data_IF_550421449363
#
_entry.id   IF_550421449363
#
_cell.length_a   1.000
_cell.length_b   1.000
_cell.length_c   1.000
_cell.angle_alpha   90.00
_cell.angle_beta   90.00
_cell.angle_gamma   90.00
#
_symmetry.space_group_name_H-M   'P 1'
#
loop_
_entity.id
_entity.type
_entity.pdbx_description
1 polymer ?
#
# COMPACT_ATOMS: atom_id res chain seq x y z
N UNK A 1 25.34 -67.02 -2.73
CA UNK A 1 25.37 -65.39 -3.23
C UNK A 1 24.03 -64.67 -3.51
N UNK A 2 22.94 -65.11 -2.58
CA UNK A 2 21.83 -64.56 -2.50
C UNK A 2 21.67 -63.48 -1.92
N UNK A 3 22.47 -63.74 -0.48
CA UNK A 3 22.03 -62.85 0.49
C UNK A 3 22.75 -61.51 0.56
N UNK A 4 23.51 -61.38 -0.36
CA UNK A 4 24.49 -59.97 -0.47
C UNK A 4 23.87 -58.67 -1.33
N UNK A 5 22.97 -59.61 -2.12
CA UNK A 5 21.78 -58.88 -3.28
C UNK A 5 20.79 -58.24 -2.52
N UNK A 6 19.97 -58.81 -1.26
CA UNK A 6 18.98 -58.40 -0.52
C UNK A 6 19.35 -57.22 0.07
N UNK A 7 20.50 -57.32 0.96
CA UNK A 7 20.94 -56.37 1.70
C UNK A 7 21.53 -55.31 0.96
N UNK A 8 22.10 -55.22 -0.08
CA UNK A 8 22.18 -53.87 -1.08
C UNK A 8 21.15 -53.50 -1.43
N UNK A 9 19.63 -54.10 -2.38
CA UNK A 9 18.75 -53.70 -2.85
C UNK A 9 17.80 -52.83 -1.32
N UNK A 10 17.86 -53.81 -0.08
CA UNK A 10 17.61 -52.65 0.84
C UNK A 10 17.89 -51.01 1.20
N UNK A 11 19.17 -51.30 1.52
CA UNK A 11 19.96 -50.03 1.43
C UNK A 11 19.41 -48.82 0.56
N UNK A 12 19.26 -49.12 -0.73
CA UNK A 12 18.79 -48.37 -1.93
C UNK A 12 17.93 -47.55 -1.72
N UNK A 13 16.47 -48.66 -0.99
CA UNK A 13 15.24 -48.29 -0.87
C UNK A 13 15.32 -47.03 0.15
N UNK A 14 15.97 -46.88 1.08
CA UNK A 14 15.78 -46.30 2.28
C UNK A 14 16.66 -44.98 2.07
N UNK A 15 17.33 -44.75 1.01
CA UNK A 15 18.42 -43.48 0.96
C UNK A 15 17.09 -42.72 -0.44
N UNK A 16 16.07 -42.90 -0.98
CA UNK A 16 15.45 -42.73 -1.88
C UNK A 16 13.97 -42.16 -0.89
N UNK A 17 13.51 -42.56 0.06
CA UNK A 17 12.65 -42.63 1.38
C UNK A 17 13.16 -41.19 1.69
N UNK A 18 14.29 -40.58 2.05
CA UNK A 18 14.91 -39.49 2.93
C UNK A 18 14.22 -38.36 1.92
N UNK A 19 13.65 -37.93 0.36
CA UNK A 19 14.44 -37.12 -0.15
C UNK A 19 12.70 -36.54 0.07
N UNK A 20 11.92 -36.59 0.68
CA UNK A 20 10.35 -36.26 0.20
C UNK A 20 9.63 -35.76 1.58
N UNK A 21 10.38 -35.51 2.60
CA UNK A 21 10.28 -34.64 3.94
C UNK A 21 10.66 -32.82 3.43
N UNK A 22 9.93 -32.59 2.36
CA UNK A 22 9.57 -31.09 2.41
C UNK A 22 8.17 -31.00 3.16
N UNK A 23 8.83 -30.12 3.91
CA UNK A 23 7.94 -29.34 5.32
C UNK A 23 6.88 -28.46 4.12
N UNK A 24 5.51 -28.69 4.36
CA UNK A 24 4.79 -27.49 3.49
C UNK A 24 5.34 -26.04 3.49
N UNK A 25 5.52 -25.35 2.81
CA UNK A 25 6.09 -24.29 2.90
C UNK A 25 4.81 -23.69 3.77
N UNK A 26 4.70 -22.42 4.81
CA UNK A 26 4.02 -21.72 5.63
C UNK A 26 3.20 -21.03 4.39
N UNK A 27 2.01 -20.64 4.58
CA UNK A 27 1.33 -19.98 3.99
C UNK A 27 1.29 -18.96 4.10
N UNK A 28 1.46 -17.72 3.27
CA UNK A 28 1.34 -16.06 4.26
C UNK A 28 0.46 -15.48 4.77
N UNK A 29 0.02 -14.98 5.82
CA UNK A 29 -1.17 -14.03 6.41
C UNK A 29 -0.85 -13.36 5.71
N UNK A 30 -1.93 -13.45 4.98
CA UNK A 30 -2.26 -11.64 3.94
C UNK A 30 -3.30 -10.51 4.70
N UNK A 31 -2.76 -9.50 4.29
CA UNK A 31 -3.75 -8.37 4.98
C UNK A 31 -4.26 -6.99 3.77
N UNK A 32 -5.27 -6.18 4.06
CA UNK A 32 -5.64 -4.92 3.59
C UNK A 32 -5.51 -3.46 4.52
N UNK A 33 -4.69 -2.62 3.70
CA UNK A 33 -4.93 -1.84 4.21
C UNK A 33 -6.13 -0.93 4.08
N UNK A 34 -6.82 -0.65 5.27
CA UNK A 34 -8.08 -0.03 5.49
C UNK A 34 -7.81 1.32 6.30
N UNK A 35 -7.93 2.65 5.94
CA UNK A 35 -7.85 3.73 6.46
C UNK A 35 -9.14 4.08 7.31
N UNK A 36 -9.08 4.57 8.44
CA UNK A 36 -10.54 4.99 8.91
C UNK A 36 -10.86 6.04 8.61
N UNK A 37 -12.53 5.40 8.43
CA UNK A 37 -13.65 6.11 7.44
C UNK A 37 -13.60 7.55 8.18
N UNK A 38 -13.46 8.24 7.00
CA UNK A 38 -13.49 9.90 7.11
C UNK A 38 -14.53 10.43 7.12
N UNK A 39 -14.73 11.64 8.39
CA UNK A 39 -15.91 12.11 8.15
C UNK A 39 -16.20 12.76 6.83
N UNK A 40 -18.13 12.39 6.33
CA UNK A 40 -18.16 13.24 5.04
C UNK A 40 -18.24 14.55 5.08
N UNK A 41 -17.98 14.97 3.92
CA UNK A 41 -17.95 16.33 3.36
C UNK A 41 -19.04 16.71 3.36
N UNK A 42 -19.40 18.06 3.83
CA UNK A 42 -20.82 18.69 3.92
C UNK A 42 -21.27 18.77 1.75
N UNK A 43 -22.06 18.52 1.95
CA UNK A 43 -22.35 18.51 0.15
C UNK A 43 -22.59 19.76 -0.25
N UNK A 44 -22.78 20.78 0.39
CA UNK A 44 -22.48 22.01 0.05
C UNK A 44 -20.91 22.88 -0.11
N UNK A 45 -19.95 21.94 0.56
CA UNK A 45 -18.63 22.38 0.29
C UNK A 45 -18.06 21.65 -0.71
N UNK A 46 -19.11 20.49 -1.51
CA UNK A 46 -18.66 19.89 -3.05
C UNK A 46 -18.57 20.85 -4.02
N UNK A 47 -17.49 20.71 -4.36
CA UNK A 47 -17.18 21.37 -6.37
C UNK A 47 -18.14 20.69 -6.85
N UNK A 48 -18.57 21.39 -8.22
CA UNK A 48 -19.45 20.63 -9.19
C UNK A 48 -18.25 19.78 -10.19
N UNK A 49 -16.49 19.47 -9.47
CA UNK A 49 -15.89 18.98 -10.71
C UNK A 49 -16.01 17.96 -10.02
N UNK A 50 -15.59 16.72 -10.66
CA UNK A 50 -14.73 14.87 -10.99
C UNK A 50 -13.68 15.02 -10.28
N UNK A 51 -12.88 13.74 -9.61
CA UNK A 51 -12.10 13.25 -9.70
C UNK A 51 -11.99 12.28 -9.74
N UNK A 52 -10.87 11.51 -11.22
CA UNK A 52 -10.68 10.31 -11.14
C UNK A 52 -9.02 10.17 -10.40
N UNK A 53 -8.98 9.03 -9.86
CA UNK A 53 -7.94 8.27 -9.24
C UNK A 53 -7.01 7.93 -10.66
N UNK A 54 -6.16 8.34 -10.76
CA UNK A 54 -4.65 7.59 -11.71
C UNK A 54 -4.56 6.03 -10.88
N UNK A 55 -3.77 5.54 -11.77
CA UNK A 55 -3.22 4.45 -10.99
C UNK A 55 -1.57 4.58 -10.18
N UNK A 56 -1.81 4.14 -9.06
CA UNK A 56 -1.00 4.44 -7.61
C UNK A 56 -0.43 3.78 -8.13
N UNK A 57 0.97 4.19 -8.23
CA UNK A 57 2.34 3.81 -8.36
C UNK A 57 2.83 3.30 -6.89
N UNK A 58 3.84 2.33 -6.67
CA UNK A 58 4.53 2.06 -5.59
C UNK A 58 6.23 2.07 -6.10
N UNK A 59 7.21 2.52 -5.16
CA UNK A 59 8.61 2.65 -5.22
C UNK A 59 9.33 1.01 -5.11
N UNK A 60 9.95 1.46 -6.20
CA UNK A 60 10.18 -0.63 -6.52
C UNK A 60 10.87 -1.35 -5.22
N UNK A 61 11.37 -0.84 -4.16
CA UNK A 61 11.95 -1.39 -2.78
C UNK A 61 10.40 -1.86 -1.88
N UNK A 62 9.20 -1.26 -2.32
CA UNK A 62 8.15 -1.42 -1.70
C UNK A 62 6.93 -2.07 -2.19
N UNK A 63 7.16 -2.34 -3.87
CA UNK A 63 6.20 -2.60 -4.76
C UNK A 63 5.75 -3.89 -4.47
N UNK A 64 6.68 -4.85 -3.46
CA UNK A 64 6.22 -6.31 -3.66
C UNK A 64 4.65 -6.60 -2.65
N UNK A 65 4.50 -7.27 -2.76
CA UNK A 65 3.41 -7.88 -1.79
C UNK A 65 3.51 -8.53 -0.19
N UNK A 66 5.04 -8.56 -0.05
CA UNK A 66 5.85 -8.69 1.44
C UNK A 66 5.64 -7.25 2.08
N UNK A 67 5.08 -7.26 3.84
CA UNK A 67 5.42 -6.20 4.46
C UNK A 67 6.98 -5.95 4.57
N UNK A 68 7.75 -4.74 4.55
CA UNK A 68 8.91 -4.16 4.70
C UNK A 68 9.22 -3.83 5.76
N UNK A 69 10.19 -3.94 6.83
CA UNK A 69 10.48 -3.43 7.93
C UNK A 69 12.25 -2.90 8.09
N UNK A 70 11.95 -1.60 8.51
CA UNK A 70 13.28 -1.14 8.28
C UNK A 70 14.12 -1.78 9.44
N UNK A 71 14.93 -2.02 10.19
CA UNK A 71 15.81 -2.92 11.26
C UNK A 71 17.14 -1.85 11.67
N UNK A 72 17.78 -0.95 10.93
CA UNK A 72 18.48 -0.37 10.67
C UNK A 72 18.64 1.04 9.66
N UNK A 73 19.97 2.24 9.96
CA UNK A 73 19.86 3.08 9.12
C UNK A 73 19.41 2.49 7.39
N UNK A 74 20.47 1.45 7.53
CA UNK A 74 20.37 0.89 5.58
C UNK A 74 20.09 -0.48 5.47
N UNK A 75 19.48 -1.07 6.58
CA UNK A 75 19.06 -2.34 6.48
C UNK A 75 17.65 -2.31 6.17
N UNK A 76 16.93 -3.11 5.07
CA UNK A 76 15.51 -3.08 5.49
C UNK A 76 15.15 -4.66 4.91
N UNK A 77 14.31 -5.54 5.21
CA UNK A 77 14.11 -7.11 5.26
C UNK A 77 12.74 -6.87 4.48
N UNK A 78 11.92 -7.80 3.75
CA UNK A 78 10.72 -8.28 3.21
C UNK A 78 10.43 -9.58 4.51
N UNK A 79 9.43 -9.53 4.92
CA UNK A 79 8.97 -10.41 5.26
C UNK A 79 8.14 -11.42 4.82
N UNK A 80 8.80 -12.99 4.89
CA UNK A 80 8.09 -14.18 3.73
C UNK A 80 6.68 -14.40 4.53
N UNK A 81 6.49 -14.05 5.48
CA UNK A 81 5.40 -14.48 6.26
C UNK A 81 4.10 -13.44 6.27
N UNK A 82 4.29 -12.46 5.51
CA UNK A 82 3.28 -11.53 6.13
C UNK A 82 3.16 -10.56 4.65
N UNK A 83 2.15 -10.76 4.05
CA UNK A 83 2.07 -10.01 2.78
C UNK A 83 0.78 -8.94 2.69
N UNK A 84 0.89 -8.51 1.87
CA UNK A 84 -0.76 -7.77 1.17
C UNK A 84 -1.46 -8.63 0.29
N UNK A 85 -2.52 -9.20 0.10
CA UNK A 85 -3.23 -9.72 -0.43
C UNK A 85 -3.23 -9.57 -1.72
N UNK A 86 -2.76 -8.08 -2.20
CA UNK A 86 -2.67 -8.38 -3.62
C UNK A 86 -1.44 -6.84 -3.57
N UNK A 87 -1.56 -6.38 -4.92
CA UNK A 87 -0.40 -5.16 -5.32
C UNK A 87 -0.38 -3.95 -4.26
N UNK A 88 0.31 -3.54 -3.51
CA UNK A 88 0.27 -2.45 -2.44
C UNK A 88 -0.41 -0.96 -3.28
N UNK A 89 0.04 -1.25 -4.61
CA UNK A 89 -0.75 -0.18 -5.46
C UNK A 89 -1.93 -0.40 -5.56
N UNK A 90 -2.90 -1.07 -5.84
CA UNK A 90 -4.21 -1.43 -6.35
C UNK A 90 -5.10 -1.17 -4.93
N UNK A 91 -4.60 -2.01 -3.85
CA UNK A 91 -4.84 -1.75 -2.63
C UNK A 91 -5.34 -0.24 -2.15
N UNK A 92 -4.07 0.70 -1.85
CA UNK A 92 -4.27 1.93 -1.30
C UNK A 92 -4.46 3.04 -2.43
N UNK A 93 -4.41 2.77 -3.92
CA UNK A 93 -5.23 3.61 -5.09
C UNK A 93 -7.07 3.07 -4.70
N UNK A 94 -7.29 1.96 -4.75
CA UNK A 94 -9.16 1.94 -4.28
C UNK A 94 -9.16 2.90 -3.24
N UNK A 95 -8.39 2.66 -1.54
CA UNK A 95 -9.19 2.93 -0.23
C UNK A 95 -8.66 4.77 -0.41
N UNK A 96 -7.53 5.11 -1.24
CA UNK A 96 -7.88 6.56 -1.74
C UNK A 96 -8.88 7.38 -2.51
N UNK A 97 -9.51 6.45 -3.16
CA UNK A 97 -10.66 7.09 -4.01
C UNK A 97 -11.64 6.83 -3.25
N UNK A 98 -12.30 5.87 -2.48
CA UNK A 98 -13.20 5.54 -1.32
C UNK A 98 -13.07 6.68 -0.29
N UNK A 99 -12.03 7.05 -0.26
CA UNK A 99 -11.76 7.85 1.16
C UNK A 99 -11.95 9.45 0.82
N UNK A 100 -11.47 9.43 -0.59
CA UNK A 100 -11.59 11.02 -1.02
C UNK A 100 -13.34 11.13 -1.96
N UNK A 101 -13.96 10.26 -2.10
CA UNK A 101 -15.16 10.39 -2.52
C UNK A 101 -16.04 11.04 -0.99
N UNK A 102 -15.44 10.13 -0.17
CA UNK A 102 -16.24 10.51 1.37
C UNK A 102 -16.20 11.85 1.94
N UNK A 103 -15.30 12.37 1.75
CA UNK A 103 -14.57 13.82 2.39
C UNK A 103 -13.46 14.21 1.72
N UNK A 104 -13.52 13.96 0.17
CA UNK A 104 -12.79 15.31 -0.93
C UNK A 104 -14.06 16.25 -1.23
N UNK A 105 -13.19 17.56 -1.64
CA UNK A 105 -14.23 18.26 -2.29
C UNK A 105 -14.60 18.63 -3.30
N UNK A 106 -14.73 17.05 -4.48
CA UNK A 106 -14.99 16.69 -5.34
C UNK A 106 -16.68 16.18 -5.18
N UNK A 107 -17.62 16.57 -6.52
CA UNK A 107 -18.56 15.84 -7.14
C UNK A 107 -18.99 14.29 -6.64
N UNK A 108 -17.82 13.96 -6.87
CA UNK A 108 -18.15 11.97 -7.52
C UNK A 108 -16.17 12.05 -7.47
N UNK A 109 -15.77 11.13 -6.62
CA UNK A 109 -14.38 10.46 -7.09
C UNK A 109 -14.46 9.11 -7.92
N UNK A 110 -14.21 9.09 -8.83
CA UNK A 110 -13.82 7.91 -9.80
C UNK A 110 -12.66 6.74 -9.29
N UNK A 111 -12.81 5.37 -9.29
CA UNK A 111 -11.83 4.66 -9.49
C UNK A 111 -10.67 4.48 -10.44
N UNK A 112 -9.57 4.29 -10.50
CA UNK A 112 -8.51 4.29 -11.30
C UNK A 112 -9.18 3.66 -12.78
N UNK A 113 -9.45 2.01 -12.74
CA UNK A 113 -9.85 1.64 -13.94
C UNK A 113 -11.40 2.15 -14.39
N UNK A 114 -11.57 3.28 -14.38
CA UNK A 114 -13.24 4.02 -14.33
C UNK A 114 -12.42 5.25 -15.94
N UNK A 115 -13.17 4.53 -16.78
CA UNK A 115 -12.90 5.16 -18.08
C UNK A 115 -13.81 6.73 -18.55
N UNK A 116 -14.65 6.53 -17.99
CA UNK A 116 -15.02 8.19 -17.63
C UNK A 116 -14.87 9.39 -18.19
N UNK A 117 -14.62 10.19 -18.45
CA UNK A 117 -14.29 11.57 -18.63
C UNK A 117 -13.94 12.22 -16.91
N UNK A 118 -12.91 12.89 -16.51
CA UNK A 118 -12.97 13.49 -15.37
C UNK A 118 -12.30 14.85 -15.45
N UNK A 119 -13.26 15.84 -14.77
CA UNK A 119 -12.46 17.20 -14.66
C UNK A 119 -10.94 17.35 -14.06
N UNK A 120 -10.47 16.14 -13.12
CA UNK A 120 -9.64 16.37 -12.70
C UNK A 120 -8.40 14.29 -12.69
N UNK A 121 -7.50 14.37 -12.42
CA UNK A 121 -6.88 13.07 -12.20
C UNK A 121 -6.06 13.35 -11.23
N UNK A 122 -5.91 12.60 -10.33
CA UNK A 122 -5.41 12.86 -9.06
C UNK A 122 -3.92 11.51 -9.17
N UNK A 123 -2.90 11.53 -9.85
CA UNK A 123 -1.74 10.50 -9.59
C UNK A 123 -1.36 11.01 -8.44
N UNK A 124 -0.49 9.58 -8.36
CA UNK A 124 -0.33 9.07 -6.63
C UNK A 124 1.06 7.98 -6.90
N UNK A 125 2.06 8.59 -5.78
CA UNK A 125 3.44 7.49 -5.75
C UNK A 125 3.71 7.35 -5.21
N UNK A 126 3.07 6.04 -3.70
CA UNK A 126 3.72 5.42 -2.90
C UNK A 126 5.44 5.70 -3.05
N UNK A 127 6.15 6.37 -2.11
CA UNK A 127 7.53 6.64 -2.56
C UNK A 127 8.38 5.73 -1.25
N UNK A 128 7.47 5.65 0.33
CA UNK A 128 7.97 4.94 1.22
C UNK A 128 6.70 4.52 2.36
N UNK A 129 6.80 3.42 2.21
CA UNK A 129 5.72 1.99 3.02
C UNK A 129 6.84 0.66 3.27
N UNK A 130 6.87 1.21 4.81
CA UNK A 130 7.77 0.37 5.57
C UNK A 130 7.19 0.51 7.06
N UNK A 131 7.66 -0.71 7.92
CA UNK A 131 7.45 -0.46 9.64
C UNK A 131 8.78 0.10 10.40
N UNK A 132 9.19 1.03 10.87
CA UNK A 132 10.46 1.24 11.26
C UNK A 132 10.39 0.50 12.32
N UNK A 133 11.44 -0.53 12.63
CA UNK A 133 11.53 -1.33 13.47
C UNK A 133 12.98 -1.46 13.95
N UNK A 134 13.63 -0.36 14.28
CA UNK A 134 15.13 0.11 14.66
C UNK A 134 14.79 0.06 15.88
N UNK A 135 15.75 -0.61 16.49
CA UNK A 135 16.07 -0.90 17.97
C UNK A 135 16.29 0.32 19.03
N UNK A 136 15.97 0.45 19.89
CA UNK A 136 15.97 2.26 20.83
C UNK A 136 15.11 3.25 20.44
N UNK A 137 14.12 2.69 19.68
CA UNK A 137 12.96 3.71 19.33
C UNK A 137 12.22 2.95 19.18
N UNK A 138 10.65 4.23 19.30
CA UNK A 138 9.46 3.34 19.61
C UNK A 138 9.32 2.57 17.86
N UNK A 139 8.34 1.56 17.73
CA UNK A 139 7.93 0.60 16.32
C UNK A 139 7.11 1.97 15.78
N UNK A 140 6.87 1.93 14.08
CA UNK A 140 6.04 2.93 13.81
C UNK A 140 5.96 2.80 12.21
N UNK A 141 4.79 3.22 11.74
CA UNK A 141 4.24 2.84 10.21
C UNK A 141 4.88 3.93 10.02
N UNK A 142 5.33 3.95 8.55
CA UNK A 142 5.95 5.07 7.53
C UNK A 142 5.24 4.76 6.22
N UNK A 143 4.47 5.72 6.07
CA UNK A 143 4.13 5.87 4.32
C UNK A 143 4.34 7.94 4.09
N UNK A 144 5.13 7.45 2.73
CA UNK A 144 5.13 8.70 2.12
C UNK A 144 4.37 9.23 0.67
N UNK A 145 3.68 10.13 0.66
CA UNK A 145 2.91 9.74 -1.10
C UNK A 145 3.24 11.37 -1.65
N UNK A 146 3.81 10.72 -3.26
CA UNK A 146 3.91 11.72 -3.96
C UNK A 146 2.81 11.96 -4.83
N UNK A 147 2.07 13.24 -4.87
CA UNK A 147 0.48 13.67 -5.20
C UNK A 147 1.10 14.43 -6.55
N UNK A 148 0.22 14.34 -7.60
CA UNK A 148 0.07 15.72 -8.36
C UNK A 148 -1.46 15.43 -8.96
N UNK A 149 -2.10 16.70 -8.86
CA UNK A 149 -3.38 16.91 -9.69
C UNK A 149 -2.92 17.42 -10.60
N UNK A 150 -3.82 16.96 -11.57
CA UNK A 150 -3.77 16.94 -13.34
C UNK A 150 -5.33 17.33 -14.12
N UNK A 151 -5.28 18.78 -14.01
CA UNK A 151 -6.48 19.42 -14.76
C UNK A 151 -6.76 19.21 -16.17
N UNK A 152 -7.92 18.41 -16.60
CA UNK A 152 -8.33 17.97 -17.83
C UNK A 152 -8.90 18.87 -18.60
N UNK A 153 -9.35 20.01 -18.56
CA UNK A 153 -10.29 20.95 -19.42
C UNK A 153 -9.75 21.13 -19.96
N UNK A 154 -8.24 21.41 -20.37
CA UNK A 154 -7.20 22.22 -21.64
C UNK A 154 -7.42 21.48 -22.60
N UNK A 155 -6.96 21.22 -23.73
CA UNK A 155 -6.59 20.82 -25.00
C UNK A 155 -5.18 20.17 -24.53
N UNK A 156 -4.23 20.61 -23.83
CA UNK A 156 -3.25 19.69 -23.02
C UNK A 156 -3.88 19.88 -21.52
N UNK A 157 -3.44 18.22 -21.03
CA UNK A 157 -3.61 18.74 -19.43
C UNK A 157 -2.24 18.99 -18.73
N UNK A 158 -2.41 19.74 -17.25
CA UNK A 158 -2.04 20.77 -16.62
C UNK A 158 -1.30 20.07 -15.37
N UNK A 159 -0.38 20.28 -14.99
CA UNK A 159 -0.36 19.64 -13.02
C UNK A 159 -0.68 21.13 -12.77
N UNK A 160 -2.03 20.93 -11.14
CA UNK A 160 -2.34 21.98 -10.85
C UNK A 160 -1.92 22.60 -9.36
N UNK A 161 -1.38 21.63 -8.84
CA UNK A 161 -1.51 20.93 -7.81
C UNK A 161 -0.47 19.53 -7.54
N UNK A 162 0.92 19.81 -7.06
CA UNK A 162 1.77 19.13 -6.75
C UNK A 162 2.31 18.92 -5.24
N UNK A 163 2.20 18.17 -4.93
CA UNK A 163 2.87 17.47 -3.43
C UNK A 163 3.53 16.15 -2.81
N UNK A 164 4.24 16.49 -1.60
CA UNK A 164 4.54 15.12 -0.98
C UNK A 164 4.16 15.47 0.19
N UNK A 165 3.31 14.25 1.07
CA UNK A 165 2.68 14.40 2.05
C UNK A 165 3.05 13.24 2.63
N UNK A 166 4.12 12.70 3.74
CA UNK A 166 4.61 11.72 4.73
C UNK A 166 3.87 11.83 5.77
N UNK A 167 3.66 10.81 6.86
CA UNK A 167 3.31 10.64 7.84
C UNK A 167 3.75 9.08 8.28
N UNK A 168 4.07 9.30 9.48
CA UNK A 168 4.96 8.36 10.84
C UNK A 168 3.64 8.11 11.76
N UNK A 169 3.41 6.87 11.96
CA UNK A 169 2.24 6.72 13.05
C UNK A 169 3.32 5.80 14.19
N UNK A 170 3.10 5.77 15.27
CA UNK A 170 3.74 5.06 16.14
C UNK A 170 2.88 3.48 16.72
N UNK A 171 3.13 2.52 16.87
CA UNK A 171 2.66 1.47 16.73
C UNK A 171 2.80 0.97 18.29
N UNK A 172 2.06 0.36 19.28
CA UNK A 172 2.33 0.20 20.23
C UNK A 172 3.13 -1.45 20.44
N UNK A 173 3.32 -1.88 19.15
CA UNK A 173 4.20 -3.11 18.91
C UNK A 173 5.07 -2.99 17.81
N UNK A 174 5.69 -3.52 17.70
CA UNK A 174 6.26 -4.21 16.46
C UNK A 174 6.04 -5.76 15.87
N UNK A 175 4.37 -5.19 15.73
CA UNK A 175 4.07 -7.11 14.77
C UNK A 175 3.09 -6.28 13.50
N UNK A 176 3.21 -6.98 12.19
CA UNK A 176 2.43 -7.24 10.98
C UNK A 176 1.04 -6.48 11.45
N UNK A 177 0.41 -7.00 12.35
CA UNK A 177 -0.95 -6.52 12.76
C UNK A 177 -1.28 -5.09 12.98
N UNK A 178 -0.17 -4.48 13.68
CA UNK A 178 0.23 -3.23 14.34
C UNK A 178 0.49 -2.50 13.17
N UNK A 179 1.20 -2.52 12.40
CA UNK A 179 1.97 -1.96 11.63
C UNK A 179 0.57 -1.80 10.11
N UNK A 180 0.24 -2.93 9.75
CA UNK A 180 -1.01 -2.93 9.06
C UNK A 180 -2.12 -1.85 9.42
N UNK A 181 -2.50 -1.96 10.51
CA UNK A 181 -3.72 -0.99 11.23
C UNK A 181 -2.60 0.80 10.93
N UNK A 182 -1.47 0.83 11.39
CA UNK A 182 -0.77 2.11 11.73
C UNK A 182 -0.83 2.68 9.74
N UNK A 183 -0.72 1.90 8.80
CA UNK A 183 -0.47 2.23 7.61
C UNK A 183 -1.85 2.34 6.98
N UNK A 184 -2.69 2.05 7.82
CA UNK A 184 -4.57 2.60 7.88
C UNK A 184 -4.45 3.87 8.18
N UNK A 185 -4.19 4.33 9.27
CA UNK A 185 -4.16 5.74 10.16
C UNK A 185 -2.80 6.54 9.23
N UNK A 186 -1.72 6.02 9.57
CA UNK A 186 -0.90 6.89 8.35
C UNK A 186 -1.71 7.52 6.88
N UNK A 187 -2.28 6.37 6.16
CA UNK A 187 -3.22 6.72 4.62
C UNK A 187 -4.59 8.15 5.18
N UNK A 188 -5.02 8.03 6.13
CA UNK A 188 -6.17 8.80 6.26
C UNK A 188 -5.51 10.05 6.56
N UNK A 189 -4.27 10.40 7.57
CA UNK A 189 -4.02 11.70 7.63
C UNK A 189 -3.06 12.18 6.41
N UNK A 190 -2.48 11.33 5.24
CA UNK A 190 -1.97 11.72 4.54
C UNK A 190 -2.88 12.56 3.65
N UNK A 191 -4.48 11.89 3.58
CA UNK A 191 -5.29 12.39 2.67
C UNK A 191 -6.48 13.78 3.12
N UNK A 192 -6.49 13.65 4.64
CA UNK A 192 -6.63 14.34 5.44
C UNK A 192 -5.95 15.86 4.82
N UNK A 193 -4.49 15.74 5.15
CA UNK A 193 -3.55 16.64 4.44
C UNK A 193 -3.71 17.32 3.44
N UNK A 194 -3.87 16.12 2.11
CA UNK A 194 -4.40 16.87 1.18
C UNK A 194 -5.34 17.66 0.94
N UNK A 195 -6.51 17.16 1.17
CA UNK A 195 -7.80 17.36 1.33
C UNK A 195 -7.40 19.32 2.18
N UNK A 196 -6.81 19.15 2.95
CA UNK A 196 -6.97 20.27 3.50
C UNK A 196 -5.68 21.40 2.41
N UNK A 197 -4.69 20.82 2.17
CA UNK A 197 -4.26 21.52 0.89
C UNK A 197 -4.96 21.58 -0.41
N UNK A 198 -6.06 21.20 -1.09
CA UNK A 198 -6.37 20.89 -2.37
C UNK A 198 -7.60 22.54 -1.93
N UNK A 199 -7.31 23.54 -1.64
CA UNK A 199 -8.33 24.67 -1.55
C UNK A 199 -7.27 25.27 -2.84
N UNK A 200 -7.80 24.85 -4.05
CA UNK A 200 -7.52 25.10 -5.25
C UNK A 200 -8.35 26.47 -5.52
N UNK A 201 -7.81 27.80 -4.94
CA UNK A 201 -8.54 28.77 -5.42
C UNK A 201 -9.15 29.15 -6.23
N UNK A 202 -10.55 29.34 -6.40
CA UNK A 202 -11.36 29.38 -7.36
C UNK A 202 -10.63 29.96 -8.66
N UNK A 203 -10.60 29.38 -9.81
CA UNK A 203 -9.70 29.53 -11.11
C UNK A 203 -11.14 30.54 -12.01
N UNK A 204 -11.24 32.24 -11.62
CA UNK A 204 -11.91 32.55 -12.01
C UNK A 204 -12.18 32.65 -13.54
#
# INVERSE_FOLDING_TARGET
>A
MSSARIGLAACTAAVLAACSIGQPMPQPTTYVVDPPAAAAAPAAARRPETLRMGNVRVAGAYAGNALVYRLDDVQYVSDPYHAFISEPGAIVGNRMAEWLDRAGPFKAVMQPDNARPASYVLEATVIELYGDFRAGRPPAAVVSVQFALIDQAGVRPKVVHARTIASRVDLPQASPDALVRGYGTALAEILAQLVSGLDIEGTK
#
